data_IF_828497272610
#
_entry.id   IF_828497272610
#
_cell.length_a   1.000
_cell.length_b   1.000
_cell.length_c   1.000
_cell.angle_alpha   90.00
_cell.angle_beta   90.00
_cell.angle_gamma   90.00
#
_symmetry.space_group_name_H-M   'P 1'
#
loop_
_entity.id
_entity.type
_entity.pdbx_description
1 polymer ?
#
# COMPACT_ATOMS: atom_id res chain seq x y z
N UNK A 1 1.55 13.09 -3.12
CA UNK A 1 2.42 12.07 -2.91
C UNK A 1 1.22 11.19 -2.33
N UNK A 2 1.90 9.72 -2.22
CA UNK A 2 0.78 8.56 -1.65
C UNK A 2 0.08 9.42 -0.14
N UNK A 3 1.13 10.09 0.54
CA UNK A 3 0.03 10.15 2.07
C UNK A 3 -1.43 10.78 1.26
N UNK A 4 -1.37 11.75 0.48
CA UNK A 4 -2.54 12.39 0.16
C UNK A 4 -3.58 11.41 -0.59
N UNK A 5 -2.99 10.26 -0.54
CA UNK A 5 -4.18 9.03 -1.26
C UNK A 5 -4.98 8.80 -0.15
N UNK A 6 -4.22 8.30 1.31
CA UNK A 6 -4.03 7.79 2.82
C UNK A 6 -5.54 8.58 3.12
N UNK A 7 -5.31 9.83 3.24
CA UNK A 7 -6.01 11.34 3.58
C UNK A 7 -7.23 11.13 3.27
N UNK A 8 -7.33 10.58 1.92
CA UNK A 8 -8.39 10.54 1.09
C UNK A 8 -9.31 9.71 1.19
N UNK A 9 -8.75 8.29 1.86
CA UNK A 9 -9.37 6.90 2.23
C UNK A 9 -10.44 7.04 3.07
N UNK A 10 -10.67 7.73 4.00
CA UNK A 10 -11.81 8.61 4.54
C UNK A 10 -12.11 9.99 3.92
N UNK A 11 -11.91 10.42 3.48
CA UNK A 11 -12.56 11.92 2.59
C UNK A 11 -14.42 12.13 2.35
N UNK A 12 -15.30 12.92 3.06
CA UNK A 12 -16.58 12.47 3.36
C UNK A 12 -17.22 12.67 2.48
N UNK A 13 -16.58 13.23 1.30
CA UNK A 13 -16.94 13.07 -0.19
C UNK A 13 -16.77 11.78 -0.66
N UNK A 14 -18.01 10.84 -0.77
CA UNK A 14 -17.70 9.23 -1.12
C UNK A 14 -17.02 8.96 -3.24
N UNK A 15 -17.10 10.62 -3.82
CA UNK A 15 -16.40 10.49 -5.13
C UNK A 15 -15.30 10.58 -4.93
N UNK A 16 -14.82 11.58 -4.25
CA UNK A 16 -13.51 11.43 -4.08
C UNK A 16 -12.53 10.18 -3.41
N UNK A 17 -13.37 9.72 -2.42
CA UNK A 17 -12.82 8.56 -1.40
C UNK A 17 -12.70 7.19 -2.87
N UNK A 18 -14.07 7.65 -3.68
CA UNK A 18 -14.09 6.30 -4.47
C UNK A 18 -12.98 6.37 -5.41
N UNK A 19 -12.64 7.76 -5.79
CA UNK A 19 -11.05 7.77 -6.81
C UNK A 19 -10.18 8.24 -6.94
N UNK A 20 -9.64 7.76 -4.59
CA UNK A 20 -8.80 7.53 -4.08
C UNK A 20 -8.35 6.41 -4.56
N UNK A 21 -9.63 5.13 -3.63
CA UNK A 21 -9.42 3.69 -3.80
C UNK A 21 -8.92 3.87 -5.58
N UNK A 22 -9.72 3.62 -6.43
CA UNK A 22 -8.91 3.71 -7.81
C UNK A 22 -7.62 3.57 -8.09
N UNK A 23 -7.14 5.09 -7.63
CA UNK A 23 -5.63 5.16 -8.04
C UNK A 23 -5.19 4.43 -6.75
N UNK A 24 -5.63 4.35 -5.45
CA UNK A 24 -4.16 3.57 -4.46
C UNK A 24 -4.54 1.91 -4.96
N UNK A 25 -5.65 1.41 -5.93
CA UNK A 25 -5.48 -0.15 -6.05
C UNK A 25 -4.63 -0.10 -7.38
N UNK A 26 -4.73 1.04 -8.09
CA UNK A 26 -4.16 1.21 -10.05
C UNK A 26 -2.24 1.01 -9.52
N UNK A 27 -2.03 1.79 -8.71
CA UNK A 27 -0.80 1.89 -8.19
C UNK A 27 0.36 0.18 -7.71
N UNK A 28 -0.44 -0.55 -7.34
CA UNK A 28 -0.37 -1.70 -6.89
C UNK A 28 -0.59 -2.82 -7.84
N UNK A 29 -0.86 -2.46 -8.87
CA UNK A 29 -0.89 -3.39 -9.89
C UNK A 29 0.42 -3.87 -10.54
N UNK A 30 0.46 -5.56 -10.80
CA UNK A 30 2.12 -5.92 -10.89
C UNK A 30 2.30 -5.49 -12.59
N UNK A 31 1.41 -5.40 -13.38
CA UNK A 31 1.61 -4.58 -14.53
C UNK A 31 1.84 -3.79 -15.02
N UNK A 32 1.89 -2.80 -13.89
CA UNK A 32 2.93 -1.03 -13.53
C UNK A 32 3.90 -1.06 -12.83
N UNK A 33 3.94 -1.61 -12.18
CA UNK A 33 5.43 -1.89 -11.65
C UNK A 33 5.57 -3.23 -10.90
N UNK A 34 6.33 -3.90 -11.01
CA UNK A 34 6.59 -5.40 -10.38
C UNK A 34 6.86 -4.95 -8.90
N UNK A 35 6.05 -4.87 -8.10
CA UNK A 35 6.23 -4.85 -6.23
C UNK A 35 7.15 -5.96 -5.97
N UNK A 36 6.53 -7.01 -6.01
CA UNK A 36 7.23 -8.29 -5.39
C UNK A 36 8.25 -8.81 -6.55
N UNK A 37 8.43 -8.87 -7.37
CA UNK A 37 9.05 -9.18 -8.23
C UNK A 37 10.24 -8.00 -9.08
N UNK A 38 10.75 -6.97 -8.39
CA UNK A 38 11.01 -5.49 -8.92
C UNK A 38 12.75 -6.26 -9.69
N UNK A 39 13.30 -5.22 -10.70
CA UNK A 39 13.75 -5.52 -11.57
C UNK A 39 15.13 -5.72 -10.97
N UNK A 40 16.46 -6.57 -11.02
CA UNK A 40 17.58 -6.47 -11.10
C UNK A 40 18.17 -5.01 -11.09
N UNK A 41 18.71 -4.65 -9.71
CA UNK A 41 19.51 -3.50 -10.15
C UNK A 41 21.19 -3.90 -10.08
N UNK A 42 21.56 -2.88 -10.98
CA UNK A 42 23.05 -3.05 -11.37
C UNK A 42 23.54 -2.88 -10.60
N UNK A 43 25.07 -4.09 -10.55
CA UNK A 43 25.82 -4.03 -9.54
C UNK A 43 25.38 -4.76 -8.01
N UNK A 44 24.91 -5.52 -7.77
CA UNK A 44 23.54 -6.35 -6.80
C UNK A 44 23.12 -5.28 -5.32
N UNK A 45 22.76 -4.19 -5.76
CA UNK A 45 22.08 -2.86 -5.24
C UNK A 45 20.55 -3.38 -5.04
N UNK A 46 19.77 -3.01 -3.48
CA UNK A 46 18.57 -3.18 -3.61
C UNK A 46 17.96 -2.49 -3.60
N UNK A 47 16.63 -2.71 -4.27
CA UNK A 47 15.51 -1.95 -5.08
C UNK A 47 15.48 -0.46 -4.32
N UNK A 48 15.46 -0.75 -2.65
CA UNK A 48 15.68 0.54 -2.15
C UNK A 48 17.07 1.43 -2.02
N UNK A 49 18.32 0.97 -2.96
CA UNK A 49 19.39 1.56 -3.44
C UNK A 49 19.05 2.04 -4.87
N UNK A 50 18.31 1.49 -5.58
CA UNK A 50 18.18 1.76 -7.17
C UNK A 50 17.22 2.77 -7.66
N UNK A 51 17.27 3.13 -8.69
CA UNK A 51 16.39 3.68 -9.46
C UNK A 51 15.49 4.28 -8.88
N UNK A 52 14.90 3.15 -8.21
CA UNK A 52 13.30 3.01 -7.82
C UNK A 52 13.11 3.09 -5.79
N UNK A 53 14.29 3.59 -5.81
CA UNK A 53 14.30 3.83 -4.36
C UNK A 53 13.26 4.85 -3.23
N UNK A 54 13.28 5.74 -4.10
CA UNK A 54 12.13 6.85 -4.12
C UNK A 54 10.88 6.23 -4.15
N UNK A 55 10.33 5.80 -5.27
CA UNK A 55 9.02 4.54 -5.00
C UNK A 55 9.02 3.76 -3.90
N UNK A 56 10.04 3.10 -3.47
CA UNK A 56 9.51 2.04 -2.61
C UNK A 56 10.10 2.75 -1.42
N UNK A 57 10.89 3.89 -1.46
CA UNK A 57 10.33 4.52 -0.15
C UNK A 57 9.41 5.30 0.44
N UNK A 58 8.96 5.83 -0.90
CA UNK A 58 7.42 6.42 -0.52
C UNK A 58 6.48 5.39 -0.35
N UNK A 59 6.04 4.14 -0.63
CA UNK A 59 5.30 3.11 -0.40
C UNK A 59 5.68 2.54 1.42
N UNK A 60 6.59 2.63 1.56
CA UNK A 60 7.24 1.78 2.75
C UNK A 60 6.80 3.42 3.76
N UNK A 61 7.07 4.38 3.65
CA UNK A 61 6.65 5.76 4.79
C UNK A 61 5.21 5.13 4.81
N UNK A 62 4.38 4.56 4.25
CA UNK A 62 2.99 4.33 4.54
C UNK A 62 2.88 3.85 5.76
N UNK A 63 3.97 2.70 6.31
CA UNK A 63 4.22 2.16 7.27
C UNK A 63 3.83 2.72 8.71
N UNK A 64 4.10 4.25 8.47
CA UNK A 64 3.99 5.20 9.47
C UNK A 64 2.79 6.23 9.53
N UNK A 65 1.64 5.49 7.79
CA UNK A 65 0.57 6.54 8.20
C UNK A 65 -0.56 5.81 8.56
N UNK A 66 -2.04 6.91 8.31
CA UNK A 66 -3.19 5.53 8.64
C UNK A 66 -3.94 4.70 8.15
N UNK A 67 -3.14 4.33 7.09
CA UNK A 67 -3.23 3.35 5.80
C UNK A 67 -4.08 2.60 6.30
N UNK A 68 -3.50 1.54 7.29
CA UNK A 68 -4.43 0.05 7.30
C UNK A 68 -5.61 0.53 8.43
N UNK A 69 -5.50 1.90 9.46
CA UNK A 69 -6.64 2.15 9.96
C UNK A 69 -7.66 2.65 9.31
N UNK A 70 -7.07 3.49 8.05
CA UNK A 70 -8.34 4.12 7.43
C UNK A 70 -8.84 2.93 6.05
N UNK A 71 -7.84 1.74 6.02
CA UNK A 71 -8.44 0.88 4.88
C UNK A 71 -9.69 -0.04 5.57
N UNK A 72 -9.25 -0.35 6.93
CA UNK A 72 -10.56 -0.96 8.00
C UNK A 72 -11.88 -0.34 7.82
N UNK A 73 -11.78 1.00 8.33
CA UNK A 73 -13.09 2.16 8.05
C UNK A 73 -14.05 1.84 7.14
N UNK A 74 -13.47 1.51 6.43
CA UNK A 74 -14.16 1.22 4.90
C UNK A 74 -14.88 -0.30 4.63
N UNK A 75 -14.47 -0.90 5.66
CA UNK A 75 -14.90 -2.30 5.57
C UNK A 75 -16.42 -2.46 5.65
N UNK A 76 -17.35 -1.19 6.25
CA UNK A 76 -18.64 -1.50 6.18
C UNK A 76 -19.37 -0.69 4.78
N UNK A 77 -18.67 -0.94 3.78
CA UNK A 77 -19.13 -0.74 2.58
C UNK A 77 -20.14 0.57 2.37
N UNK A 78 -18.80 1.60 2.64
CA UNK A 78 -19.79 3.01 2.24
C UNK A 78 -20.06 3.46 0.93
N UNK A 79 -19.22 2.46 0.06
CA UNK A 79 -19.96 2.84 -1.34
C UNK A 79 -19.51 1.43 -1.87
N UNK A 80 -20.42 1.64 -3.39
CA UNK A 80 -20.33 0.15 -4.00
C UNK A 80 -18.78 -0.32 -4.31
N UNK A 81 -18.10 -1.30 -4.03
CA UNK A 81 -16.99 -2.26 -3.85
C UNK A 81 -16.01 -1.79 -2.87
N UNK A 82 -16.51 -1.11 -2.01
CA UNK A 82 -15.24 -0.10 -1.32
C UNK A 82 -14.63 -1.15 -0.09
N UNK A 83 -15.17 -2.09 0.43
CA UNK A 83 -14.91 -3.15 1.31
C UNK A 83 -14.05 -4.04 0.54
N UNK A 84 -14.12 -4.41 -0.75
CA UNK A 84 -13.13 -5.15 -1.87
C UNK A 84 -12.11 -4.60 -2.06
N UNK A 85 -12.34 -3.28 -1.64
CA UNK A 85 -10.96 -2.57 -2.71
C UNK A 85 -9.97 -2.11 -1.55
N UNK A 86 -10.56 -2.02 -0.66
CA UNK A 86 -10.14 -1.91 0.72
C UNK A 86 -9.41 -3.29 1.36
N UNK A 87 -9.97 -4.57 1.02
CA UNK A 87 -9.46 -5.39 1.58
C UNK A 87 -8.38 -5.78 0.69
N UNK A 88 -8.77 -5.53 -0.54
CA UNK A 88 -7.26 -6.04 -1.44
C UNK A 88 -5.99 -4.47 -1.45
N UNK A 89 -6.39 -3.82 -1.26
CA UNK A 89 -5.55 -2.87 -1.27
C UNK A 89 -4.57 -3.27 0.23
N UNK A 90 -5.19 -3.69 1.62
CA UNK A 90 -4.69 -4.34 3.07
C UNK A 90 -3.54 -5.37 2.47
N UNK A 91 -4.29 -6.46 1.67
CA UNK A 91 -3.35 -8.02 1.37
C UNK A 91 -2.38 -7.19 0.38
N UNK A 92 -2.40 -6.82 -0.63
CA UNK A 92 -0.99 -5.99 -1.56
C UNK A 92 -0.36 -5.79 -0.38
N UNK A 93 -0.81 -4.47 0.85
CA UNK A 93 0.34 -3.85 1.20
C UNK A 93 1.15 -4.40 2.48
N UNK A 94 0.14 -5.80 3.14
CA UNK A 94 0.87 -6.65 4.09
C UNK A 94 1.55 -7.09 3.59
N UNK A 95 1.23 -8.07 2.32
CA UNK A 95 1.78 -9.13 1.15
C UNK A 95 3.53 -8.41 0.93
N UNK A 96 3.34 -7.34 0.59
CA UNK A 96 4.60 -6.97 0.44
C UNK A 96 5.44 -6.08 1.14
N UNK A 97 4.89 -5.80 2.38
CA UNK A 97 5.57 -5.67 3.32
C UNK A 97 6.44 -6.44 4.22
N UNK A 98 5.65 -7.55 4.09
CA UNK A 98 5.50 -9.07 5.25
C UNK A 98 7.08 -9.54 3.75
N UNK A 99 6.64 -9.55 2.61
CA UNK A 99 7.68 -10.39 1.29
C UNK A 99 9.50 -9.33 1.57
N UNK A 100 9.43 -8.11 1.82
CA UNK A 100 10.55 -7.81 1.64
C UNK A 100 11.23 -6.64 2.82
N UNK A 101 10.21 -6.82 3.86
CA UNK A 101 10.73 -6.06 5.19
C UNK A 101 10.31 -7.06 6.14
N UNK A 102 9.79 -8.23 6.26
CA UNK A 102 9.97 -8.96 7.77
C UNK A 102 10.82 -10.04 7.44
N UNK A 103 12.14 -10.37 8.51
CA UNK A 103 12.62 -11.81 8.66
C UNK A 103 11.63 -12.60 8.97
N UNK A 104 12.05 -13.71 7.77
CA UNK A 104 11.63 -14.90 8.11
C UNK A 104 10.46 -15.04 7.22
N UNK A 105 9.88 -13.73 6.65
CA UNK A 105 8.24 -13.31 5.66
C UNK A 105 7.19 -13.20 7.32
N UNK A 106 7.10 -13.17 8.24
CA UNK A 106 6.10 -13.17 9.22
C UNK A 106 6.27 -11.63 9.31
N UNK A 107 4.54 -11.27 8.88
CA UNK A 107 4.25 -9.67 9.60
C UNK A 107 3.23 -10.40 11.03
N UNK A 108 4.11 -9.61 11.70
CA UNK A 108 3.27 -9.23 13.16
C UNK A 108 2.41 -8.00 12.82
N UNK A 109 1.07 -7.68 13.42
CA UNK A 109 0.20 -6.38 13.25
C UNK A 109 -0.38 -6.35 14.93
N UNK A 110 0.63 -5.78 15.92
CA UNK A 110 0.81 -6.00 17.17
C UNK A 110 0.37 -4.28 17.33
N UNK A 111 -0.76 -3.97 18.40
CA UNK A 111 -0.73 -2.41 19.17
C UNK A 111 0.85 -2.59 20.07
N UNK A 112 1.46 -3.92 20.43
CA UNK A 112 2.40 -3.46 21.29
C UNK A 112 3.70 -4.38 20.64
N UNK A 113 4.48 -3.07 20.87
CA UNK A 113 6.15 -3.43 20.59
C UNK A 113 6.42 -3.79 22.50
#
# INVERSE_FOLDING_TARGET
GLQVLVDNLLHPNLYLRGQAFEVFVTIQQEELYPWHEPPEVPGGRSVSEGPDARVWGAMFSLTRSPLIANLVENATEPFPGAAFLALRSLAFFCSWIRHHFCKDRILRLSQQL
#
